data_IF_333511097105
#
_entry.id   IF_333511097105
#
_cell.length_a   1.000
_cell.length_b   1.000
_cell.length_c   1.000
_cell.angle_alpha   90.00
_cell.angle_beta   90.00
_cell.angle_gamma   90.00
#
_symmetry.space_group_name_H-M   'P 1'
#
loop_
_entity.id
_entity.type
_entity.pdbx_description
1 polymer ?
#
# COMPACT_ATOMS: atom_id res chain seq x y z
N UNK A 1 52.62 -10.03 32.33
CA UNK A 1 52.23 -9.81 33.95
C UNK A 1 51.88 -8.25 34.04
N UNK A 2 51.78 -7.24 33.27
CA UNK A 2 51.73 -6.18 33.44
C UNK A 2 50.42 -5.74 33.87
N UNK A 3 49.53 -5.88 33.37
CA UNK A 3 48.26 -6.29 33.41
C UNK A 3 47.54 -6.92 34.30
N UNK A 4 48.14 -7.60 35.20
CA UNK A 4 47.95 -8.34 36.12
C UNK A 4 48.78 -7.48 37.25
N UNK A 5 49.48 -6.58 37.50
CA UNK A 5 50.26 -5.94 38.40
C UNK A 5 48.91 -4.49 38.64
N UNK A 6 48.34 -4.00 37.28
CA UNK A 6 47.22 -2.96 37.21
C UNK A 6 46.39 -3.38 37.76
N UNK A 7 45.66 -4.60 37.39
CA UNK A 7 44.45 -4.96 38.56
C UNK A 7 44.59 -5.01 39.71
N UNK A 8 45.79 -5.67 39.95
CA UNK A 8 46.00 -5.66 41.42
C UNK A 8 46.14 -4.13 42.31
N UNK A 9 46.59 -3.32 41.25
CA UNK A 9 46.94 -1.92 41.91
C UNK A 9 45.48 -1.12 42.15
N UNK A 10 44.94 -1.40 41.29
CA UNK A 10 43.19 -0.97 41.11
C UNK A 10 42.31 -1.08 42.13
N UNK A 11 42.68 -2.88 42.73
CA UNK A 11 41.90 -3.46 43.81
C UNK A 11 42.43 -2.86 45.29
N UNK A 12 44.06 -2.60 45.41
CA UNK A 12 43.71 -2.05 46.91
C UNK A 12 43.82 -0.76 47.01
N UNK A 13 43.37 0.20 45.88
CA UNK A 13 43.13 2.11 46.26
C UNK A 13 41.55 1.77 46.72
N UNK A 14 40.46 1.09 46.41
CA UNK A 14 39.44 1.42 47.28
C UNK A 14 39.12 1.19 48.68
N UNK A 15 39.53 2.29 49.39
CA UNK A 15 38.81 2.26 50.60
C UNK A 15 37.33 1.50 50.95
N UNK A 16 37.74 0.94 52.10
CA UNK A 16 35.88 0.50 52.66
C UNK A 16 35.40 1.78 52.80
N UNK A 17 34.70 2.96 52.77
CA UNK A 17 33.97 3.62 52.91
C UNK A 17 32.65 3.94 52.49
N UNK A 18 31.85 2.60 52.94
CA UNK A 18 30.56 2.53 52.83
C UNK A 18 30.17 3.34 54.15
N UNK A 19 30.73 4.59 54.27
CA UNK A 19 29.72 5.38 55.29
C UNK A 19 28.14 5.47 54.49
N UNK A 20 27.56 4.43 55.55
CA UNK A 20 25.82 4.14 55.22
C UNK A 20 25.68 5.70 55.62
N UNK A 21 25.15 6.59 54.86
CA UNK A 21 24.79 8.12 54.76
C UNK A 21 23.62 7.92 54.33
N UNK A 22 22.21 7.92 55.38
CA UNK A 22 21.17 7.56 55.69
C UNK A 22 20.42 8.83 54.91
N UNK A 23 20.48 8.33 53.59
CA UNK A 23 19.81 10.00 52.31
C UNK A 23 18.01 9.67 52.83
N UNK A 24 17.25 10.78 53.48
CA UNK A 24 16.17 10.60 53.00
C UNK A 24 15.74 10.49 52.26
N UNK A 25 14.87 10.04 51.47
CA UNK A 25 14.66 10.51 49.96
C UNK A 25 13.20 11.35 50.11
N UNK A 26 13.28 12.57 49.86
CA UNK A 26 11.85 12.83 49.59
C UNK A 26 11.35 12.55 48.77
N UNK A 27 9.84 11.97 49.13
CA UNK A 27 9.05 11.42 48.06
C UNK A 27 8.17 12.09 47.04
N UNK A 28 8.10 13.44 47.60
CA UNK A 28 7.55 14.18 46.97
C UNK A 28 8.21 14.80 45.73
N UNK A 29 9.65 15.17 46.22
CA UNK A 29 10.73 16.01 44.97
C UNK A 29 11.20 14.53 44.37
N UNK A 30 11.00 13.16 44.54
CA UNK A 30 11.27 12.05 43.42
C UNK A 30 10.43 11.87 42.58
N UNK A 31 8.51 12.43 43.08
CA UNK A 31 7.72 12.34 42.05
C UNK A 31 7.88 13.28 40.92
N UNK A 32 8.24 14.37 41.12
CA UNK A 32 8.33 15.53 40.29
C UNK A 32 9.41 14.93 39.14
N UNK A 33 10.48 14.53 40.01
CA UNK A 33 12.08 13.98 38.83
C UNK A 33 11.29 13.15 38.18
N UNK A 34 10.55 12.25 38.68
CA UNK A 34 10.46 10.78 38.23
C UNK A 34 9.41 11.01 36.58
N UNK A 35 8.21 12.50 36.76
CA UNK A 35 7.07 12.00 36.04
C UNK A 35 8.13 13.02 34.63
N UNK A 36 8.62 14.00 35.06
CA UNK A 36 10.11 14.94 34.34
C UNK A 36 10.75 14.01 33.57
N UNK A 37 11.20 12.41 34.01
CA UNK A 37 11.95 11.87 33.37
C UNK A 37 11.40 11.02 32.53
N UNK A 38 10.33 10.75 32.95
CA UNK A 38 9.09 9.84 32.38
C UNK A 38 8.31 10.39 31.05
N UNK A 39 8.16 11.88 30.82
CA UNK A 39 7.52 12.44 29.65
C UNK A 39 8.72 12.76 28.76
N UNK A 40 9.59 13.52 29.51
CA UNK A 40 11.07 13.16 28.32
C UNK A 40 11.29 11.73 27.53
N UNK A 41 11.67 10.54 28.22
CA UNK A 41 11.68 9.34 27.64
C UNK A 41 10.47 8.99 26.64
N UNK A 42 9.51 9.26 27.22
CA UNK A 42 8.12 9.26 26.09
C UNK A 42 8.43 10.30 24.53
N UNK A 43 8.61 10.91 25.39
CA UNK A 43 9.05 11.73 23.44
C UNK A 43 10.48 11.92 22.87
N UNK A 44 11.13 11.12 23.56
CA UNK A 44 12.27 10.85 22.74
C UNK A 44 11.88 9.57 22.19
N UNK A 45 11.46 8.30 22.66
CA UNK A 45 11.24 7.36 21.91
C UNK A 45 9.99 7.41 20.61
N UNK A 46 8.96 8.28 21.11
CA UNK A 46 7.99 9.12 19.95
C UNK A 46 8.84 10.32 18.93
N UNK A 47 9.76 10.50 19.34
CA UNK A 47 10.76 11.26 18.22
C UNK A 47 11.23 9.68 16.95
N UNK A 48 12.56 9.58 17.85
CA UNK A 48 12.51 8.02 17.08
C UNK A 48 11.86 7.37 16.33
N UNK A 49 10.65 6.95 16.35
CA UNK A 49 9.59 6.48 15.77
C UNK A 49 9.16 7.08 14.67
N UNK A 50 8.83 8.69 14.59
CA UNK A 50 8.54 9.65 13.75
C UNK A 50 9.73 9.61 12.98
N UNK A 51 11.31 9.76 13.25
CA UNK A 51 11.98 9.73 12.24
C UNK A 51 12.27 8.93 11.50
N UNK A 52 11.75 7.71 11.93
CA UNK A 52 12.04 6.38 11.51
C UNK A 52 11.09 5.94 9.71
N UNK A 53 9.49 6.69 10.81
CA UNK A 53 8.46 6.67 9.45
C UNK A 53 8.93 7.76 8.76
N UNK A 54 9.27 8.88 8.90
CA UNK A 54 9.44 10.16 8.16
C UNK A 54 10.21 10.04 7.06
N UNK A 55 11.22 8.71 6.92
CA UNK A 55 12.27 8.70 6.40
C UNK A 55 13.07 10.15 6.35
N UNK A 56 13.58 10.71 7.45
CA UNK A 56 13.60 12.19 7.22
C UNK A 56 15.12 12.10 6.52
N UNK A 57 15.69 13.79 5.54
CA UNK A 57 17.00 13.80 5.51
C UNK A 57 18.13 13.83 5.96
N UNK A 58 19.05 13.07 6.28
CA UNK A 58 20.28 13.52 7.14
C UNK A 58 20.59 15.22 7.72
N UNK A 59 20.15 16.41 7.21
CA UNK A 59 20.32 17.28 7.75
C UNK A 59 19.22 17.54 8.83
N UNK A 60 17.76 16.99 8.48
CA UNK A 60 16.79 17.12 9.59
C UNK A 60 16.93 15.92 10.56
N UNK A 61 17.91 15.48 10.68
CA UNK A 61 18.42 14.46 11.71
C UNK A 61 19.38 14.66 12.32
N UNK A 62 19.98 16.00 12.15
CA UNK A 62 21.27 16.31 12.23
C UNK A 62 20.21 17.74 13.62
N UNK A 63 19.47 18.44 12.65
CA UNK A 63 18.68 19.63 13.13
C UNK A 63 17.73 19.32 14.48
N UNK A 64 17.56 17.99 14.47
CA UNK A 64 16.41 17.60 15.52
C UNK A 64 17.59 16.98 16.81
N UNK A 65 18.47 16.00 16.47
CA UNK A 65 19.85 15.51 17.54
C UNK A 65 20.33 16.68 17.99
N UNK A 66 20.43 18.04 17.78
CA UNK A 66 20.65 19.15 18.59
C UNK A 66 19.91 19.87 19.26
N UNK A 67 18.20 20.05 18.73
CA UNK A 67 17.32 20.10 19.88
C UNK A 67 17.39 19.66 20.58
N UNK A 68 17.34 18.15 20.47
CA UNK A 68 16.93 17.37 21.77
C UNK A 68 18.29 17.09 22.82
N UNK A 69 19.72 17.83 22.23
CA UNK A 69 20.60 18.15 23.01
C UNK A 69 20.44 19.32 23.97
N UNK A 70 19.86 20.26 23.35
CA UNK A 70 19.61 21.61 23.84
C UNK A 70 18.46 21.43 24.64
N UNK A 71 17.60 20.32 24.67
CA UNK A 71 15.79 20.39 25.12
C UNK A 71 16.10 20.22 26.96
N UNK A 72 16.98 20.77 27.74
CA UNK A 72 16.89 20.74 29.36
C UNK A 72 14.94 20.49 30.00
N UNK A 73 14.22 21.08 29.90
CA UNK A 73 12.96 20.88 30.01
C UNK A 73 11.52 20.66 28.91
N UNK A 74 10.62 19.70 29.86
CA UNK A 74 9.82 18.30 29.09
C UNK A 74 9.54 19.83 27.41
N UNK A 75 8.90 20.80 28.25
CA UNK A 75 8.42 21.95 27.02
C UNK A 75 8.91 22.14 25.99
N UNK A 76 10.22 22.21 25.97
CA UNK A 76 11.88 22.46 24.84
C UNK A 76 11.51 20.82 24.37
N UNK A 77 11.48 20.11 24.77
CA UNK A 77 11.48 18.79 23.72
C UNK A 77 10.47 18.51 23.24
N UNK A 78 9.18 18.82 23.67
CA UNK A 78 8.01 18.68 23.17
C UNK A 78 7.75 19.67 21.83
N UNK A 79 8.42 21.09 22.23
CA UNK A 79 8.71 21.83 20.51
C UNK A 79 9.15 21.00 19.59
N UNK A 80 10.45 20.12 19.86
CA UNK A 80 11.55 19.68 18.79
C UNK A 80 10.58 18.76 18.40
N UNK A 81 9.59 17.84 19.33
CA UNK A 81 9.10 16.75 18.69
C UNK A 81 7.51 17.16 17.42
N UNK A 82 7.23 18.32 17.84
CA UNK A 82 6.21 18.72 17.55
C UNK A 82 6.49 19.14 16.14
N UNK A 83 7.10 19.40 15.48
CA UNK A 83 8.08 19.87 14.01
C UNK A 83 7.71 18.69 13.62
N UNK A 84 8.60 17.69 13.95
CA UNK A 84 8.05 16.31 13.27
C UNK A 84 6.45 16.05 13.29
N UNK A 85 6.00 15.93 13.94
CA UNK A 85 4.24 15.55 14.00
C UNK A 85 3.61 16.02 13.05
N UNK A 86 3.71 17.63 12.92
CA UNK A 86 3.58 18.52 11.64
C UNK A 86 3.72 18.11 10.80
N UNK A 87 5.16 17.60 10.26
CA UNK A 87 5.24 17.12 9.27
C UNK A 87 4.49 15.75 8.57
N UNK A 88 4.50 14.67 9.96
CA UNK A 88 3.81 13.41 9.63
C UNK A 88 1.73 13.36 8.84
N UNK A 89 1.51 15.02 9.95
CA UNK A 89 0.04 15.30 9.40
C UNK A 89 0.05 15.80 7.75
N UNK A 90 1.66 16.94 7.43
CA UNK A 90 1.45 17.01 6.04
C UNK A 90 2.09 15.70 5.44
N UNK A 91 2.33 14.60 5.30
CA UNK A 91 2.25 13.44 4.43
C UNK A 91 1.37 12.54 4.35
N UNK A 92 0.27 12.32 5.39
CA UNK A 92 -0.83 12.04 5.84
C UNK A 92 -2.07 12.65 4.68
N UNK A 93 -1.84 13.81 4.77
CA UNK A 93 -2.38 14.39 3.92
C UNK A 93 -2.00 14.66 2.70
N UNK A 94 -1.40 14.33 2.75
CA UNK A 94 -0.85 14.21 1.19
C UNK A 94 -1.25 12.88 0.10
N UNK A 95 -1.08 12.03 1.05
CA UNK A 95 -1.35 10.69 0.60
C UNK A 95 -3.53 10.27 0.31
N UNK A 96 -3.40 10.92 1.69
CA UNK A 96 -5.12 10.86 0.82
C UNK A 96 -5.63 11.97 -0.24
N UNK A 97 -5.01 13.35 -0.13
CA UNK A 97 -5.05 13.89 -1.27
C UNK A 97 -4.66 13.36 -2.45
N UNK A 98 -3.90 12.40 -2.66
CA UNK A 98 -3.27 12.14 -4.43
C UNK A 98 -4.82 10.72 -4.40
N UNK A 99 -5.15 10.12 -3.03
CA UNK A 99 -5.94 8.70 -3.53
C UNK A 99 -7.27 9.42 -3.98
N UNK A 100 -7.64 10.69 -3.33
CA UNK A 100 -8.76 10.78 -3.35
C UNK A 100 -8.60 11.19 -5.47
N UNK A 101 -7.81 11.99 -5.61
CA UNK A 101 -7.45 13.07 -6.89
C UNK A 101 -7.87 11.38 -8.30
N UNK A 102 -7.29 10.26 -7.52
CA UNK A 102 -7.20 9.09 -8.70
C UNK A 102 -8.65 8.62 -8.74
N UNK A 103 -8.87 8.53 -7.57
CA UNK A 103 -10.50 7.76 -7.54
C UNK A 103 -11.38 9.07 -8.29
N UNK A 104 -11.22 10.31 -8.50
CA UNK A 104 -11.73 11.23 -9.36
C UNK A 104 -11.33 10.80 -10.74
N UNK A 105 -10.24 10.79 -11.18
CA UNK A 105 -9.82 10.91 -12.34
C UNK A 105 -10.50 8.95 -13.01
N UNK A 106 -10.30 8.11 -12.34
CA UNK A 106 -11.13 6.75 -12.66
C UNK A 106 -12.25 7.14 -12.85
N UNK A 107 -13.00 7.71 -12.07
CA UNK A 107 -14.41 7.65 -11.89
C UNK A 107 -14.76 8.85 -13.31
N UNK A 108 -14.28 9.04 -13.80
CA UNK A 108 -14.36 10.43 -14.79
C UNK A 108 -14.04 9.47 -16.36
N UNK A 109 -13.38 8.62 -16.40
CA UNK A 109 -12.66 7.96 -17.52
C UNK A 109 -13.96 6.81 -17.39
N UNK A 110 -14.61 6.35 -15.85
CA UNK A 110 -15.55 5.43 -16.75
C UNK A 110 -16.65 5.63 -17.09
N UNK A 111 -16.84 6.96 -16.93
CA UNK A 111 -17.92 7.69 -17.28
C UNK A 111 -18.10 8.25 -19.01
N UNK A 112 -16.80 8.40 -19.07
CA UNK A 112 -16.52 8.41 -20.76
C UNK A 112 -16.91 7.32 -21.39
N UNK A 113 -16.17 6.17 -20.74
CA UNK A 113 -16.63 5.10 -21.11
C UNK A 113 -18.36 4.51 -21.67
N UNK A 114 -18.72 4.84 -20.71
CA UNK A 114 -20.63 4.93 -21.12
C UNK A 114 -20.92 5.62 -21.75
N UNK A 115 -20.15 6.36 -22.31
CA UNK A 115 -20.85 7.47 -23.22
C UNK A 115 -20.46 7.26 -24.53
N UNK A 116 -19.05 6.20 -25.11
CA UNK A 116 -19.73 5.68 -26.32
C UNK A 116 -20.76 5.04 -26.86
N UNK A 117 -20.98 5.04 -28.06
CA UNK A 117 -22.01 4.43 -28.78
C UNK A 117 -21.76 3.14 -28.31
N UNK A 118 -22.15 2.12 -28.15
CA UNK A 118 -22.40 0.61 -27.92
C UNK A 118 -22.33 0.13 -29.30
N UNK A 119 -20.98 -0.46 -30.20
CA UNK A 119 -20.88 -0.89 -31.13
C UNK A 119 -22.46 -2.00 -31.62
N UNK A 120 -22.99 -0.84 -32.17
CA UNK A 120 -24.28 -1.97 -32.95
C UNK A 120 -23.86 -3.28 -33.72
N UNK A 121 -23.83 -3.81 -32.54
CA UNK A 121 -23.42 -5.66 -32.99
C UNK A 121 -24.37 -5.95 -33.97
N UNK A 122 -23.46 -6.02 -35.44
CA UNK A 122 -24.53 -6.37 -36.54
C UNK A 122 -23.89 -8.08 -36.18
N UNK A 123 -25.88 -8.39 -36.25
CA UNK A 123 -25.86 -9.81 -36.20
C UNK A 123 -25.49 -10.74 -36.61
N UNK A 124 -24.32 -10.52 -37.59
CA UNK A 124 -23.40 -11.48 -38.06
C UNK A 124 -22.40 -12.26 -37.05
N UNK A 125 -22.23 -11.29 -36.05
CA UNK A 125 -20.83 -11.14 -35.39
C UNK A 125 -21.55 -11.80 -34.13
N UNK A 126 -23.08 -11.89 -33.62
CA UNK A 126 -23.25 -12.88 -32.77
C UNK A 126 -23.65 -14.35 -33.14
N UNK A 127 -23.96 -14.15 -34.57
CA UNK A 127 -24.36 -15.92 -34.89
C UNK A 127 -22.88 -16.26 -34.84
N UNK A 128 -21.37 -15.66 -35.50
CA UNK A 128 -19.86 -16.54 -35.65
C UNK A 128 -20.06 -16.54 -33.84
N UNK A 129 -20.62 -15.94 -32.93
CA UNK A 129 -19.84 -16.41 -31.81
C UNK A 129 -20.84 -18.05 -30.92
N UNK A 130 -22.00 -17.62 -31.25
CA UNK A 130 -22.98 -18.78 -31.16
C UNK A 130 -22.50 -20.09 -31.49
N UNK A 131 -22.28 -19.98 -33.16
CA UNK A 131 -21.71 -21.47 -33.67
C UNK A 131 -20.21 -21.63 -33.18
N UNK A 132 -19.27 -20.79 -32.70
CA UNK A 132 -18.12 -20.91 -32.13
C UNK A 132 -18.55 -21.51 -30.78
N UNK A 133 -19.14 -21.37 -29.92
CA UNK A 133 -19.35 -22.03 -28.54
C UNK A 133 -20.25 -23.04 -29.07
N UNK A 134 -21.06 -23.14 -29.82
CA UNK A 134 -21.62 -24.51 -29.94
C UNK A 134 -20.70 -25.65 -30.48
N UNK A 135 -19.50 -24.83 -31.57
CA UNK A 135 -18.81 -26.59 -32.33
C UNK A 135 -17.54 -26.61 -30.75
N UNK A 136 -17.46 -25.94 -29.77
CA UNK A 136 -16.73 -26.48 -28.55
C UNK A 136 -17.35 -27.11 -27.88
N UNK A 137 -19.09 -26.95 -27.30
CA UNK A 137 -19.51 -28.03 -26.50
C UNK A 137 -20.00 -29.26 -27.37
N UNK A 138 -20.18 -29.37 -28.64
CA UNK A 138 -20.04 -30.67 -29.04
C UNK A 138 -18.71 -31.81 -29.27
N UNK A 139 -17.49 -31.09 -28.93
CA UNK A 139 -16.74 -32.08 -29.27
C UNK A 139 -16.20 -32.81 -29.85
N UNK A 140 -15.41 -31.87 -30.82
CA UNK A 140 -14.16 -31.47 -31.76
C UNK A 140 -14.70 -33.03 -32.81
N UNK A 141 -15.02 -33.20 -34.19
CA UNK A 141 -14.80 -34.13 -35.22
C UNK A 141 -15.56 -33.25 -36.31
N UNK A 142 -14.69 -33.00 -37.60
CA UNK A 142 -15.55 -32.12 -39.10
C UNK A 142 -16.26 -33.18 -39.94
N UNK A 143 -17.03 -34.53 -39.57
CA UNK A 143 -17.32 -35.11 -40.24
C UNK A 143 -18.98 -35.34 -39.73
N UNK A 144 -19.28 -34.66 -39.05
CA UNK A 144 -20.61 -35.27 -37.70
C UNK A 144 -21.81 -34.28 -38.05
N UNK A 145 -21.58 -32.88 -38.08
CA UNK A 145 -22.63 -31.84 -37.97
C UNK A 145 -23.50 -31.63 -38.73
N UNK A 146 -22.75 -32.10 -40.07
CA UNK A 146 -23.45 -32.03 -41.56
C UNK A 146 -24.63 -33.21 -41.73
N UNK A 147 -24.03 -34.65 -41.10
CA UNK A 147 -25.24 -35.47 -41.62
C UNK A 147 -26.14 -35.57 -40.42
N UNK A 148 -26.42 -35.02 -39.49
CA UNK A 148 -27.21 -34.92 -38.26
C UNK A 148 -28.18 -33.93 -38.44
N UNK A 149 -28.34 -32.80 -39.41
CA UNK A 149 -29.12 -31.96 -39.52
C UNK A 149 -29.65 -32.01 -41.15
N UNK A 150 -28.81 -32.61 -42.24
CA UNK A 150 -29.44 -32.92 -43.58
C UNK A 150 -29.58 -34.60 -43.64
N UNK A 151 -30.37 -34.70 -43.06
CA UNK A 151 -31.17 -35.57 -42.97
C UNK A 151 -31.49 -36.11 -44.84
N UNK A 152 -30.69 -37.58 -45.04
CA UNK A 152 -30.33 -38.12 -46.61
C UNK A 152 -31.31 -37.39 -47.48
N UNK A 153 -30.10 -37.59 -48.63
CA UNK A 153 -31.31 -36.90 -49.78
C UNK A 153 -30.50 -35.94 -50.69
N UNK A 154 -29.60 -37.24 -52.02
CA UNK A 154 -28.53 -36.50 -52.55
C UNK A 154 -28.99 -34.82 -53.50
N UNK A 155 -28.84 -33.97 -53.18
CA UNK A 155 -29.05 -32.95 -54.16
C UNK A 155 -28.08 -31.93 -54.01
N UNK A 156 -26.90 -31.40 -54.15
CA UNK A 156 -25.58 -30.39 -54.37
C UNK A 156 -26.17 -29.19 -54.11
N UNK A 157 -25.88 -28.12 -52.53
CA UNK A 157 -26.35 -26.68 -52.93
C UNK A 157 -26.42 -25.48 -53.79
N UNK A 158 -25.50 -26.12 -55.06
CA UNK A 158 -25.88 -25.10 -56.06
C UNK A 158 -27.03 -24.96 -57.21
N UNK A 159 -28.51 -26.66 -56.95
CA UNK A 159 -29.30 -26.95 -57.32
C UNK A 159 -30.89 -25.85 -56.60
N UNK A 160 -30.25 -25.35 -55.48
CA UNK A 160 -31.74 -24.35 -54.59
C UNK A 160 -31.11 -22.58 -55.16
N UNK A 161 -30.16 -22.41 -55.66
CA UNK A 161 -29.95 -20.76 -56.30
C UNK A 161 -30.85 -20.86 -56.86
N UNK A 162 -30.46 -21.89 -58.36
CA UNK A 162 -31.49 -21.70 -59.58
C UNK A 162 -33.08 -21.47 -59.34
N UNK A 163 -33.54 -22.34 -58.36
CA UNK A 163 -35.10 -22.45 -58.02
C UNK A 163 -35.24 -20.76 -57.66
N UNK A 164 -34.47 -20.40 -56.82
CA UNK A 164 -34.77 -18.79 -55.99
C UNK A 164 -34.42 -17.45 -57.26
N UNK A 165 -33.95 -17.83 -58.20
CA UNK A 165 -33.49 -16.68 -59.22
C UNK A 165 -35.03 -16.66 -60.00
N UNK A 166 -35.86 -17.31 -60.30
CA UNK A 166 -36.90 -17.54 -61.15
C UNK A 166 -38.15 -17.04 -60.62
N UNK A 167 -37.97 -17.03 -59.40
CA UNK A 167 -39.23 -16.48 -58.51
C UNK A 167 -38.96 -15.21 -58.35
N UNK A 168 -38.22 -14.31 -58.90
CA UNK A 168 -38.01 -12.80 -58.53
C UNK A 168 -38.10 -11.98 -59.95
N UNK A 169 -38.44 -12.75 -61.14
CA UNK A 169 -38.46 -12.30 -62.45
C UNK A 169 -39.96 -12.20 -63.13
N UNK A 170 -40.97 -12.95 -62.15
CA UNK A 170 -42.39 -12.95 -62.17
C UNK A 170 -43.07 -12.70 -61.30
N UNK A 171 -42.83 -11.06 -60.61
CA UNK A 171 -43.76 -10.07 -59.64
C UNK A 171 -43.53 -8.75 -59.77
#
# INVERSE_FOLDING_TARGET
>A
MLMLLLLLFLSHSYPPIVSCLTYSLNATALDGLWHRAAVMALLRLQAKSLITELNLSTIERIVFKECEREAQKVVEMAKCVTKLLRRRESFDAKEKGEEQRKASNWAETEADERKKPKPREEPEFLLQRLFRVMKQALGGGEGTFAQFWMGGGGTTAQDKVKQNQKFIEAS
#
